data_IF_900317944769
#
_entry.id   IF_900317944769
#
_cell.length_a   1.000
_cell.length_b   1.000
_cell.length_c   1.000
_cell.angle_alpha   90.00
_cell.angle_beta   90.00
_cell.angle_gamma   90.00
#
_symmetry.space_group_name_H-M   'P 1'
#
loop_
_entity.id
_entity.type
_entity.pdbx_description
1 polymer ?
#
# COMPACT_ATOMS: atom_id res chain seq x y z
N UNK A 1 -43.06 -26.28 29.52
CA UNK A 1 -43.16 -25.78 28.39
C UNK A 1 -41.65 -25.62 28.69
N UNK A 2 -40.68 -26.10 27.73
CA UNK A 2 -39.98 -26.48 27.91
C UNK A 2 -38.91 -24.92 26.99
N UNK A 3 -38.41 -23.65 28.04
CA UNK A 3 -37.73 -22.79 27.15
C UNK A 3 -36.97 -22.98 26.17
N UNK A 4 -36.46 -23.07 24.72
CA UNK A 4 -35.51 -23.23 23.98
C UNK A 4 -34.76 -22.00 24.15
N UNK A 5 -33.91 -21.81 24.92
CA UNK A 5 -33.13 -20.84 24.96
C UNK A 5 -32.03 -20.78 23.24
N UNK A 6 -32.28 -20.17 22.96
CA UNK A 6 -31.70 -19.95 21.45
C UNK A 6 -30.29 -18.92 22.04
N UNK A 7 -29.35 -19.88 22.10
CA UNK A 7 -28.42 -19.76 22.76
C UNK A 7 -27.48 -18.40 21.49
N UNK A 8 -27.18 -17.42 21.64
CA UNK A 8 -26.46 -16.37 20.23
C UNK A 8 -25.02 -16.77 20.29
N UNK A 9 -25.04 -17.34 18.77
CA UNK A 9 -23.68 -17.73 18.24
C UNK A 9 -22.42 -16.36 18.70
N UNK A 10 -21.42 -17.40 17.88
CA UNK A 10 -20.11 -16.60 18.80
C UNK A 10 -19.66 -15.32 18.48
N UNK A 11 -20.40 -15.43 16.45
CA UNK A 11 -20.08 -14.28 15.74
C UNK A 11 -21.13 -13.39 16.00
N UNK A 12 -22.56 -13.56 16.86
CA UNK A 12 -23.54 -12.72 17.42
C UNK A 12 -22.68 -11.74 18.53
N UNK A 13 -22.41 -12.75 19.30
CA UNK A 13 -21.35 -12.54 20.70
C UNK A 13 -20.75 -11.16 20.19
N UNK A 14 -19.68 -11.52 19.73
CA UNK A 14 -18.87 -10.63 19.18
C UNK A 14 -18.96 -9.61 18.87
N UNK A 15 -20.15 -9.42 17.92
CA UNK A 15 -20.51 -8.19 16.81
C UNK A 15 -21.30 -7.40 18.21
N UNK A 16 -22.23 -8.16 19.55
CA UNK A 16 -22.63 -7.31 20.29
C UNK A 16 -21.94 -6.68 21.37
N UNK A 17 -20.65 -6.94 21.08
CA UNK A 17 -19.90 -6.79 22.16
C UNK A 17 -18.87 -5.75 21.62
N UNK A 18 -18.43 -5.66 20.52
CA UNK A 18 -18.08 -4.46 19.47
C UNK A 18 -19.39 -3.34 19.62
N UNK A 19 -20.64 -3.64 19.05
CA UNK A 19 -21.24 -2.78 19.70
C UNK A 19 -21.54 -1.77 20.81
N UNK A 20 -21.62 -2.35 21.66
CA UNK A 20 -21.52 -2.48 22.96
C UNK A 20 -20.59 -1.57 23.46
N UNK A 21 -19.07 -1.43 23.35
CA UNK A 21 -17.71 -0.73 23.32
C UNK A 21 -18.00 0.20 22.67
N UNK A 22 -18.24 0.06 21.34
CA UNK A 22 -18.79 1.73 20.38
C UNK A 22 -19.42 2.29 20.94
N UNK A 23 -20.52 1.60 21.92
CA UNK A 23 -21.35 3.03 22.28
C UNK A 23 -20.76 3.49 23.51
N UNK A 24 -20.10 2.81 24.38
CA UNK A 24 -19.21 3.54 25.36
C UNK A 24 -17.82 4.65 26.00
N UNK A 25 -17.44 4.16 24.05
CA UNK A 25 -16.12 4.59 24.03
C UNK A 25 -15.91 5.82 22.92
N UNK A 26 -15.66 7.27 23.16
CA UNK A 26 -15.38 7.83 22.36
C UNK A 26 -14.16 7.93 21.40
N UNK A 27 -14.19 8.43 19.91
CA UNK A 27 -13.11 8.45 19.42
C UNK A 27 -11.58 8.69 19.97
N UNK A 28 -11.41 9.46 21.15
CA UNK A 28 -9.87 9.47 21.61
C UNK A 28 -9.58 8.07 22.55
N UNK A 29 -10.32 7.34 22.73
CA UNK A 29 -10.39 5.88 23.27
C UNK A 29 -9.69 5.07 22.31
N UNK A 30 -9.81 5.09 21.03
CA UNK A 30 -9.77 4.56 19.89
C UNK A 30 -8.47 4.38 19.26
N UNK A 31 -8.32 6.12 18.92
CA UNK A 31 -7.09 6.45 19.02
C UNK A 31 -6.01 6.14 19.96
N UNK A 32 -6.32 5.93 21.15
CA UNK A 32 -5.08 5.64 22.04
C UNK A 32 -4.79 3.92 22.09
N UNK A 33 -5.68 3.70 21.76
CA UNK A 33 -5.68 2.23 21.66
C UNK A 33 -5.11 1.51 20.28
N UNK A 34 -5.45 2.43 19.51
CA UNK A 34 -4.50 2.39 18.19
C UNK A 34 -3.09 2.46 18.52
N UNK A 35 -2.88 3.64 18.70
CA UNK A 35 -2.06 3.91 18.90
C UNK A 35 -0.95 3.26 19.96
N UNK A 36 -1.34 2.87 21.40
CA UNK A 36 -0.65 1.64 21.76
C UNK A 36 -0.25 0.17 21.01
N UNK A 37 -1.34 0.17 20.58
CA UNK A 37 -1.10 -1.45 19.12
C UNK A 37 0.11 -1.07 18.33
N UNK A 38 -0.43 0.08 17.68
CA UNK A 38 1.00 0.40 16.77
C UNK A 38 2.22 0.58 17.20
N UNK A 39 2.73 0.71 18.17
CA UNK A 39 3.65 1.13 18.99
C UNK A 39 4.27 -0.62 19.73
N UNK A 40 3.37 -1.20 20.13
CA UNK A 40 4.21 -2.55 20.37
C UNK A 40 4.10 -3.40 19.38
N UNK A 41 3.78 -3.03 17.89
CA UNK A 41 4.18 -3.83 16.99
C UNK A 41 5.51 -3.21 16.38
N UNK A 42 5.59 -1.83 16.22
CA UNK A 42 6.91 -1.47 16.18
C UNK A 42 8.00 -1.89 17.15
N UNK A 43 7.67 -2.03 18.33
CA UNK A 43 8.36 -2.38 18.87
C UNK A 43 8.96 -3.88 18.69
N UNK A 44 8.17 -4.51 18.51
CA UNK A 44 8.19 -5.79 18.75
C UNK A 44 8.27 -6.69 16.95
N UNK A 45 8.70 -6.03 15.69
CA UNK A 45 8.77 -5.97 14.88
C UNK A 45 10.31 -5.63 13.82
N UNK A 46 11.28 -5.96 13.16
CA UNK A 46 11.84 -4.64 12.66
C UNK A 46 12.04 -4.35 11.15
N UNK A 47 12.57 -3.77 10.11
CA UNK A 47 12.23 -3.74 9.04
C UNK A 47 11.98 -4.77 8.19
N UNK A 48 12.62 -6.01 8.47
CA UNK A 48 12.38 -6.98 7.44
C UNK A 48 10.92 -7.25 7.58
N UNK A 49 10.67 -7.93 8.18
CA UNK A 49 8.97 -7.57 8.95
C UNK A 49 8.49 -7.20 7.91
N UNK A 50 8.42 -5.67 7.86
CA UNK A 50 7.12 -4.60 7.46
C UNK A 50 7.92 -4.86 5.55
N UNK A 51 8.94 -4.95 5.13
CA UNK A 51 9.22 -5.17 3.89
C UNK A 51 8.58 -6.96 3.35
N UNK A 52 8.36 -7.85 4.20
CA UNK A 52 8.27 -9.49 3.95
C UNK A 52 6.48 -8.77 3.73
N UNK A 53 5.72 -8.33 4.44
CA UNK A 53 4.01 -8.34 4.29
C UNK A 53 3.52 -7.24 3.64
N UNK A 54 4.74 -6.34 3.20
CA UNK A 54 4.53 -5.12 2.02
C UNK A 54 4.82 -6.32 0.68
N UNK A 55 5.75 -6.99 0.53
CA UNK A 55 6.25 -8.01 -0.39
C UNK A 55 4.65 -8.79 -0.68
N UNK A 56 4.44 -9.38 0.39
CA UNK A 56 3.19 -10.14 0.55
C UNK A 56 1.67 -9.78 -0.03
N UNK A 57 1.79 -8.64 0.32
CA UNK A 57 0.27 -7.57 0.05
C UNK A 57 0.10 -7.27 -1.43
N UNK A 58 1.71 -7.28 -2.71
CA UNK A 58 1.97 -6.45 -3.67
C UNK A 58 1.54 -7.72 -4.50
N UNK A 59 2.29 -9.14 -4.35
CA UNK A 59 1.73 -10.68 -4.85
C UNK A 59 0.72 -10.62 -4.44
N UNK A 60 -0.22 -10.43 -3.90
CA UNK A 60 -1.47 -10.96 -3.51
C UNK A 60 -2.25 -9.78 -4.51
N UNK A 61 -1.95 -9.19 -4.69
CA UNK A 61 -3.02 -7.70 -5.42
C UNK A 61 -2.42 -8.34 -6.63
N UNK A 62 -1.29 -8.42 -7.41
CA UNK A 62 -0.49 -8.13 -8.63
C UNK A 62 -1.49 -10.02 -9.27
N UNK A 63 -1.62 -11.01 -8.31
CA UNK A 63 -2.46 -11.82 -8.72
C UNK A 63 -3.93 -12.11 -8.82
N UNK A 64 -4.34 -11.47 -7.70
CA UNK A 64 -5.79 -10.89 -8.14
C UNK A 64 -6.48 -9.57 -9.01
N UNK A 65 -5.48 -9.53 -9.97
CA UNK A 65 -5.77 -8.31 -10.68
C UNK A 65 -5.23 -8.44 -12.32
N UNK A 66 -5.70 -7.66 -12.81
CA UNK A 66 -5.70 -7.70 -14.21
C UNK A 66 -4.57 -6.52 -14.94
N UNK A 67 -4.23 -6.41 -16.33
CA UNK A 67 -3.89 -5.24 -16.89
C UNK A 67 -4.56 -4.14 -16.54
N UNK A 68 -6.32 -4.15 -16.67
CA UNK A 68 -7.08 -3.11 -16.59
C UNK A 68 -7.48 -1.98 -15.56
N UNK A 69 -6.97 -3.36 -14.22
CA UNK A 69 -6.83 -2.59 -12.84
C UNK A 69 -5.74 -1.59 -13.13
N UNK A 70 -4.97 -2.34 -13.17
CA UNK A 70 -3.58 -1.12 -13.19
C UNK A 70 -3.48 0.18 -14.33
N UNK A 71 -4.46 -0.28 -15.15
CA UNK A 71 -4.77 1.55 -16.49
C UNK A 71 -5.56 2.67 -15.34
N UNK A 72 -6.32 1.18 -14.99
CA UNK A 72 -7.82 2.21 -14.19
C UNK A 72 -7.31 3.13 -12.69
N UNK A 73 -6.49 2.18 -11.97
CA UNK A 73 -5.52 3.13 -10.61
C UNK A 73 -4.53 4.37 -10.97
N UNK A 74 -4.26 3.95 -12.34
CA UNK A 74 -2.90 5.06 -13.04
C UNK A 74 -3.59 6.03 -13.71
N UNK A 75 -4.68 5.66 -14.44
CA UNK A 75 -5.60 7.44 -14.99
C UNK A 75 -5.90 7.96 -13.63
N UNK A 76 -6.56 7.14 -12.82
CA UNK A 76 -7.21 8.19 -11.27
C UNK A 76 -5.64 8.81 -11.05
N UNK A 77 -4.82 8.52 -10.71
CA UNK A 77 -3.92 8.42 -10.24
C UNK A 77 -2.96 9.81 -11.23
N UNK A 78 -2.74 10.24 -12.35
CA UNK A 78 -2.79 10.76 -13.53
C UNK A 78 -3.82 12.30 -13.31
N UNK A 79 -5.30 11.65 -13.43
CA UNK A 79 -6.23 12.65 -13.55
C UNK A 79 -6.13 13.73 -11.77
N UNK A 80 -5.78 13.00 -10.52
CA UNK A 80 -5.49 13.90 -9.79
C UNK A 80 -4.57 14.65 -9.39
N UNK A 81 -3.48 13.95 -10.04
CA UNK A 81 -1.80 15.30 -10.26
C UNK A 81 -2.24 16.11 -11.37
N UNK A 82 -3.49 15.71 -12.28
CA UNK A 82 -3.23 17.11 -13.40
C UNK A 82 -4.52 18.38 -12.62
N UNK A 83 -5.37 17.41 -12.14
CA UNK A 83 -6.19 18.63 -11.28
C UNK A 83 -5.39 19.23 -9.97
N UNK A 84 -4.18 19.12 -9.76
CA UNK A 84 -4.08 19.76 -8.31
C UNK A 84 -2.43 19.99 -8.45
N UNK A 85 -1.89 20.24 -10.26
CA UNK A 85 -0.80 20.78 -10.41
C UNK A 85 -0.55 21.31 -11.87
N UNK A 86 0.03 22.25 -11.98
CA UNK A 86 0.31 22.94 -13.07
C UNK A 86 1.51 22.83 -13.68
N UNK A 87 1.89 23.40 -14.90
CA UNK A 87 2.92 22.97 -15.81
C UNK A 87 4.34 22.84 -15.20
N UNK A 88 4.66 23.52 -13.96
CA UNK A 88 5.70 23.65 -13.84
C UNK A 88 6.49 23.07 -13.42
N UNK A 89 5.36 22.05 -12.24
CA UNK A 89 5.52 20.42 -11.62
C UNK A 89 5.67 20.01 -12.58
N UNK A 90 5.12 19.76 -13.93
CA UNK A 90 4.97 18.82 -14.97
C UNK A 90 6.45 18.76 -15.78
N UNK A 91 6.62 19.35 -15.79
CA UNK A 91 8.13 19.94 -15.86
C UNK A 91 9.30 19.91 -15.45
N UNK A 92 9.19 20.06 -14.25
CA UNK A 92 9.98 19.37 -13.01
C UNK A 92 10.26 17.93 -12.98
N UNK A 93 9.19 17.09 -12.91
CA UNK A 93 9.28 15.96 -12.95
C UNK A 93 9.83 15.01 -13.93
N UNK A 94 9.45 16.02 -15.11
CA UNK A 94 9.86 15.12 -16.52
C UNK A 94 11.68 15.54 -16.74
N UNK A 95 12.07 16.81 -16.05
CA UNK A 95 13.60 16.67 -16.22
C UNK A 95 13.71 15.91 -15.25
N UNK A 96 13.57 16.16 -13.88
CA UNK A 96 13.96 14.32 -12.80
C UNK A 96 14.48 13.06 -13.31
N UNK A 97 13.18 13.15 -13.63
CA UNK A 97 13.51 11.38 -15.16
C UNK A 97 13.56 11.19 -15.98
N UNK A 98 14.53 12.45 -16.62
CA UNK A 98 15.34 12.47 -17.88
C UNK A 98 16.69 12.16 -17.23
N UNK A 99 16.64 12.90 -15.72
CA UNK A 99 18.18 13.08 -15.50
C UNK A 99 18.51 11.50 -14.63
N UNK A 100 17.30 10.74 -14.24
CA UNK A 100 17.73 9.47 -13.32
C UNK A 100 18.03 8.86 -14.85
N UNK A 101 17.06 8.84 -16.05
CA UNK A 101 17.63 8.04 -16.85
C UNK A 101 19.29 8.34 -17.28
N UNK A 102 19.75 9.48 -17.75
CA UNK A 102 20.64 10.09 -18.16
C UNK A 102 22.09 9.41 -17.20
N UNK A 103 21.56 9.17 -15.71
CA UNK A 103 22.78 8.61 -14.50
C UNK A 103 22.21 7.29 -14.86
N UNK A 104 21.81 6.59 -14.95
CA UNK A 104 21.49 4.78 -15.29
C UNK A 104 22.15 4.80 -16.28
N UNK A 105 22.17 5.44 -17.29
CA UNK A 105 22.89 5.01 -18.83
C UNK A 105 23.99 5.28 -18.69
N UNK A 106 24.63 5.99 -17.83
CA UNK A 106 26.74 6.27 -17.62
C UNK A 106 27.09 4.97 -17.06
N UNK A 107 26.53 3.66 -17.27
CA UNK A 107 27.27 2.49 -17.31
C UNK A 107 28.32 2.27 -18.99
N UNK A 108 29.56 3.17 -19.24
CA UNK A 108 30.30 2.66 -19.83
C UNK A 108 30.59 1.53 -20.05
N UNK A 109 30.69 0.69 -20.78
CA UNK A 109 31.65 -0.34 -21.25
C UNK A 109 30.55 -1.81 -21.14
N UNK A 110 29.67 -1.97 -22.23
CA UNK A 110 29.90 -3.04 -22.54
C UNK A 110 29.19 -3.57 -24.04
N UNK A 111 29.54 -3.62 -25.41
CA UNK A 111 29.46 -4.35 -26.29
C UNK A 111 29.63 -3.11 -27.86
N UNK A 112 30.44 -3.26 -28.23
CA UNK A 112 30.98 -3.32 -29.84
C UNK A 112 32.23 -3.07 -30.22
N UNK A 113 33.03 -3.72 -30.35
CA UNK A 113 33.94 -4.56 -30.95
C UNK A 113 33.55 -5.28 -32.29
N UNK A 114 33.09 -4.71 -33.50
CA UNK A 114 33.31 -5.49 -34.90
C UNK A 114 35.08 -5.18 -35.64
N UNK A 115 35.59 -5.92 -35.20
CA UNK A 115 36.76 -6.41 -35.85
C UNK A 115 36.42 -7.04 -37.47
N UNK A 116 36.41 -6.11 -38.18
CA UNK A 116 36.86 -5.87 -39.72
C UNK A 116 38.44 -7.05 -39.97
N UNK A 117 37.75 -8.38 -40.17
CA UNK A 117 39.08 -8.95 -40.75
C UNK A 117 39.13 -8.85 -42.11
N UNK A 118 40.64 -8.00 -42.67
CA UNK A 118 40.73 -8.25 -44.10
C UNK A 118 41.90 -9.74 -43.87
#
# INVERSE_FOLDING_TARGET
MTTNSQKLTHEERGRLGGKATRKKHDKTFYQQIGSKGGKATSQKYDKEFYQEIGRKGGESTAQNHDSDFYQEIGRKGGETTSENHDRDFFQEIGRKGGEARSQNGNNPLNGRGRKSNN
#
